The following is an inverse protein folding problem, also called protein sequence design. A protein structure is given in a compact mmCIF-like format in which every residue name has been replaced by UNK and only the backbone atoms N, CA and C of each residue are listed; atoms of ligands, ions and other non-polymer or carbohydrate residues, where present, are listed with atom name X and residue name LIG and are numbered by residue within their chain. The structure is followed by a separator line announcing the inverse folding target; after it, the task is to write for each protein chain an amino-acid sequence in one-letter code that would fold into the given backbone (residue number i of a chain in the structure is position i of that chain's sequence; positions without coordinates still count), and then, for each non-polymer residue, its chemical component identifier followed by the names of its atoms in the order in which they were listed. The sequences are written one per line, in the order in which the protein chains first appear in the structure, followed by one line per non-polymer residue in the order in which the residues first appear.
data_IF_798064275005
#
_entry.id   IF_798064275005
#
_cell.length_a   1.000
_cell.length_b   1.000
_cell.length_c   1.000
_cell.angle_alpha   90.00
_cell.angle_beta   90.00
_cell.angle_gamma   90.00
#
_symmetry.space_group_name_H-M   'P 1'
#
loop_
_entity.id
_entity.type
_entity.pdbx_description
1 polymer ?
#
# COMPACT_ATOMS: atom_id res chain seq x y z
N UNK A 1 -9.52 14.56 -7.63
CA UNK A 1 -8.04 14.77 -7.56
C UNK A 1 -7.39 16.72 -7.97
N UNK A 2 -9.10 17.52 -7.24
CA UNK A 2 -9.03 19.11 -7.68
C UNK A 2 -7.57 19.95 -7.60
N UNK A 3 -6.84 19.39 -6.19
CA UNK A 3 -5.80 20.24 -5.79
C UNK A 3 -4.65 19.95 -6.52
N UNK A 4 -3.60 20.98 -6.83
CA UNK A 4 -2.84 20.23 -7.42
C UNK A 4 -1.60 19.24 -6.75
N UNK A 5 -1.93 19.58 -5.67
CA UNK A 5 -1.01 18.61 -4.55
C UNK A 5 -1.87 17.19 -4.50
N UNK A 6 -1.02 16.20 -4.55
CA UNK A 6 -1.53 14.57 -4.39
C UNK A 6 -1.64 14.09 -3.40
N UNK A 7 -2.90 12.51 -2.75
CA UNK A 7 -2.44 12.16 -1.64
C UNK A 7 -2.96 10.81 -2.20
N UNK A 8 -2.24 9.86 -2.36
CA UNK A 8 -2.43 8.12 -2.57
C UNK A 8 -1.60 7.69 -1.52
N UNK A 9 -2.65 6.53 -0.85
CA UNK A 9 -2.05 5.75 0.25
C UNK A 9 -1.88 4.41 -0.70
N UNK A 10 -1.24 3.34 -0.39
CA UNK A 10 -1.45 2.33 -1.00
C UNK A 10 -1.30 0.73 0.34
N UNK A 11 -2.33 0.14 0.05
CA UNK A 11 -2.55 -0.85 0.84
C UNK A 11 -2.28 -1.93 0.13
N UNK A 12 -1.20 -3.23 0.18
CA UNK A 12 -1.29 -4.29 -0.24
C UNK A 12 -1.82 -5.46 0.45
N UNK A 13 -2.28 -5.78 1.56
CA UNK A 13 -2.35 -6.49 2.43
C UNK A 13 -3.63 -7.53 1.75
N UNK A 14 -3.51 -8.90 2.10
CA UNK A 14 -4.45 -9.85 1.79
C UNK A 14 -5.85 -10.36 2.05
N UNK A 15 -7.14 -9.72 1.89
CA UNK A 15 -8.00 -9.95 2.31
C UNK A 15 -8.38 -11.58 3.02
N UNK A 16 -7.95 -12.74 2.50
CA UNK A 16 -8.22 -14.04 2.92
C UNK A 16 -6.96 -14.13 4.05
N UNK A 17 -6.36 -13.61 5.27
CA UNK A 17 -5.63 -14.18 6.12
C UNK A 17 -5.36 -12.58 7.31
N UNK A 18 -5.25 -13.06 8.72
CA UNK A 18 -4.42 -12.30 9.24
C UNK A 18 -2.84 -12.62 9.13
N UNK A 19 -2.12 -11.63 9.55
CA UNK A 19 -0.82 -11.41 9.80
C UNK A 19 0.18 -12.41 10.09
N UNK A 20 0.98 -13.41 9.60
CA UNK A 20 2.00 -14.05 10.45
C UNK A 20 3.30 -13.38 10.07
N UNK A 21 4.15 -12.64 9.34
CA UNK A 21 5.42 -12.31 9.07
C UNK A 21 5.32 -11.32 7.64
N UNK A 22 6.33 -9.99 7.30
CA UNK A 22 6.22 -9.18 6.79
C UNK A 22 7.10 -10.19 5.53
N UNK A 23 6.82 -9.65 4.31
CA UNK A 23 7.47 -10.33 3.08
C UNK A 23 9.28 -9.76 3.67
N UNK A 24 10.50 -10.91 3.06
CA UNK A 24 11.72 -10.42 3.63
C UNK A 24 11.66 -8.81 2.74
N UNK A 25 12.79 -8.01 3.28
CA UNK A 25 13.05 -6.46 3.22
C UNK A 25 11.91 -5.67 2.40
N UNK A 26 10.78 -5.97 2.52
CA UNK A 26 10.00 -5.24 1.78
C UNK A 26 8.94 -3.92 2.86
N UNK A 27 9.41 -4.25 4.41
CA UNK A 27 8.82 -3.86 5.88
C UNK A 27 6.85 -4.07 5.57
N UNK A 28 6.26 -3.03 6.32
CA UNK A 28 4.89 -2.89 6.65
C UNK A 28 4.32 -2.36 4.85
N UNK A 29 3.74 -2.95 4.65
CA UNK A 29 2.53 -3.03 3.34
C UNK A 29 2.12 -1.99 3.32
N UNK A 30 1.80 -0.70 4.05
CA UNK A 30 1.37 0.80 3.81
C UNK A 30 2.26 1.63 3.54
N UNK A 31 2.03 2.21 1.98
CA UNK A 31 2.97 2.96 1.66
C UNK A 31 2.26 4.25 0.81
N UNK A 32 2.68 5.58 1.13
CA UNK A 32 2.07 6.63 0.50
C UNK A 32 3.06 7.53 -0.23
N UNK A 33 1.76 7.79 -1.47
CA UNK A 33 2.58 9.46 -1.96
C UNK A 33 1.77 10.41 -1.82
N UNK A 34 2.38 11.46 -1.10
CA UNK A 34 1.97 12.70 -0.56
C UNK A 34 2.52 14.05 -0.95
N UNK A 35 2.45 14.76 -1.46
CA UNK A 35 3.21 16.24 -2.04
C UNK A 35 2.70 17.25 -2.06
N UNK A 36 2.77 18.71 -1.68
CA UNK A 36 2.54 19.85 -2.05
C UNK A 36 2.99 20.48 -2.96
N UNK A 37 2.14 21.14 -4.41
CA UNK A 37 3.12 22.18 -5.42
C UNK A 37 3.44 23.43 -4.51
N UNK A 38 4.45 23.70 -4.89
CA UNK A 38 4.92 24.92 -4.33
C UNK A 38 6.15 25.78 -4.69
N UNK A 39 5.85 26.85 -5.66
CA UNK A 39 7.47 27.69 -6.84
C UNK A 39 7.70 26.96 -7.57
N UNK A 40 6.18 25.86 -8.18
CA UNK A 40 7.04 24.82 -9.01
C UNK A 40 7.66 23.86 -8.82
N UNK A 41 7.89 23.50 -7.31
CA UNK A 41 8.47 22.35 -7.02
C UNK A 41 7.45 21.36 -6.34
N UNK A 42 7.77 19.81 -6.14
CA UNK A 42 7.13 18.96 -5.22
C UNK A 42 7.56 19.20 -3.79
N UNK A 43 6.84 19.12 -2.90
CA UNK A 43 7.38 19.10 -1.84
C UNK A 43 6.78 18.12 -0.98
N UNK A 44 7.30 16.69 -0.96
CA UNK A 44 6.86 15.71 -0.06
C UNK A 44 7.10 15.35 1.10
N UNK A 45 5.82 15.16 1.44
CA UNK A 45 5.60 14.92 3.02
C UNK A 45 6.06 13.23 3.38
N UNK A 46 5.88 12.44 2.83
CA UNK A 46 6.14 10.95 2.87
C UNK A 46 7.82 10.75 2.17
N UNK A 47 8.32 10.64 2.72
CA UNK A 47 9.72 10.19 2.28
C UNK A 47 9.81 8.26 2.54
N UNK A 48 10.97 8.00 1.06
CA UNK A 48 11.39 6.20 1.41
C UNK A 48 11.42 5.73 2.43
N UNK A 49 12.22 6.39 3.42
CA UNK A 49 12.23 5.49 4.76
C UNK A 49 10.91 5.58 5.50
N UNK A 50 9.93 6.29 5.44
CA UNK A 50 8.61 6.17 6.09
C UNK A 50 8.16 4.73 5.35
N UNK A 51 8.23 4.72 3.93
CA UNK A 51 7.43 3.76 3.40
C UNK A 51 8.27 2.44 3.47
N UNK A 52 9.76 2.55 3.93
CA UNK A 52 10.44 1.57 3.93
C UNK A 52 10.09 0.92 5.91
N UNK A 53 9.44 1.76 6.45
CA UNK A 53 9.40 1.54 7.89
C UNK A 53 8.18 0.22 7.85
N UNK A 54 9.11 -1.09 8.87
CA UNK A 54 8.35 -2.37 9.08
C UNK A 54 8.30 -2.68 10.33
N UNK A 55 8.29 -4.07 10.67
CA UNK A 55 8.00 -4.30 12.10
C UNK A 55 9.27 -4.16 12.98
N UNK A 56 9.30 -3.78 14.45
CA UNK A 56 10.97 -3.44 14.79
C UNK A 56 11.13 -2.08 14.96
N UNK A 57 11.12 -1.54 13.85
CA UNK A 57 11.44 -0.16 13.52
C UNK A 57 10.61 0.60 14.38
N UNK A 58 11.01 1.70 15.25
CA UNK A 58 9.99 2.56 16.06
C UNK A 58 10.14 3.79 14.72
N UNK A 59 8.33 4.31 15.05
CA UNK A 59 8.39 5.92 14.42
C UNK A 59 7.42 6.69 15.56
N UNK A 60 7.33 8.07 15.52
CA UNK A 60 6.21 8.47 16.06
C UNK A 60 4.75 8.42 15.82
N UNK A 61 4.44 8.10 17.86
CA UNK A 61 3.31 7.61 17.92
C UNK A 61 3.06 5.77 17.42
N UNK A 62 3.95 5.08 17.33
CA UNK A 62 3.90 3.52 17.09
C UNK A 62 3.70 3.11 18.63
N UNK A 63 2.82 2.23 19.04
CA UNK A 63 2.61 1.54 20.52
C UNK A 63 3.74 0.35 20.58
N UNK A 64 4.09 0.00 21.71
CA UNK A 64 5.00 -1.16 21.89
C UNK A 64 4.84 -2.10 21.37
N UNK A 65 3.21 -2.81 21.49
CA UNK A 65 2.79 -3.94 21.16
C UNK A 65 2.79 -4.14 19.31
N UNK A 66 2.71 -2.76 18.47
CA UNK A 66 2.66 -2.98 17.43
C UNK A 66 4.19 -3.13 17.14
N UNK A 67 5.50 -3.23 17.88
CA UNK A 67 6.15 -3.05 17.43
C UNK A 67 6.92 -4.86 17.11
N UNK A 68 6.22 -5.13 17.61
CA UNK A 68 6.22 -6.91 17.55
C UNK A 68 5.08 -7.54 16.66
N UNK A 69 4.29 -7.20 15.81
CA UNK A 69 3.20 -7.74 15.80
C UNK A 69 2.86 -7.08 14.51
N UNK A 70 2.54 -7.38 13.41
CA UNK A 70 2.83 -6.80 11.89
C UNK A 70 1.59 -6.26 11.64
N UNK A 71 0.28 -7.12 12.15
CA UNK A 71 -0.73 -6.61 11.93
C UNK A 71 -1.05 -4.81 12.55
N UNK A 72 -0.82 -5.03 13.88
CA UNK A 72 -0.75 -3.74 14.21
C UNK A 72 -0.03 -2.52 14.03
N UNK A 73 1.32 -3.10 13.50
CA UNK A 73 1.84 -2.13 13.28
C UNK A 73 1.65 -1.60 11.63
N UNK A 74 1.03 -2.20 10.96
CA UNK A 74 0.66 -1.91 9.82
C UNK A 74 -0.29 -0.76 9.96
N UNK A 75 -2.08 -1.03 10.67
CA UNK A 75 -1.98 0.31 10.95
C UNK A 75 -1.84 1.22 11.37
N UNK A 76 -1.11 1.11 12.65
CA UNK A 76 -0.16 2.34 13.16
C UNK A 76 0.61 3.01 12.37
N UNK A 77 1.53 2.51 11.29
CA UNK A 77 2.22 2.80 10.02
C UNK A 77 0.99 3.73 9.41
N UNK A 78 -0.93 3.21 8.74
CA UNK A 78 -1.43 3.92 8.07
C UNK A 78 -1.74 4.95 8.54
N UNK A 79 -2.11 5.12 9.81
CA UNK A 79 -1.87 6.25 10.51
C UNK A 79 -0.75 7.57 11.15
N UNK A 80 -0.04 7.02 10.67
CA UNK A 80 1.60 7.62 11.06
C UNK A 80 1.42 8.48 9.22
N UNK A 81 1.45 7.96 8.53
CA UNK A 81 1.28 8.32 7.25
C UNK A 81 0.02 9.08 6.75
N UNK A 82 -1.01 8.69 6.72
CA UNK A 82 -2.39 9.68 6.88
C UNK A 82 -2.10 11.01 7.77
N UNK A 83 -1.23 10.84 8.92
CA UNK A 83 -1.38 12.29 9.72
C UNK A 83 0.16 13.41 8.98
N UNK A 84 0.87 12.90 8.39
CA UNK A 84 1.83 13.44 7.33
C UNK A 84 1.18 14.05 6.30
N UNK A 85 -0.20 13.34 5.29
CA UNK A 85 -0.56 13.06 4.31
C UNK A 85 -1.77 14.50 4.70
N UNK A 86 -2.27 14.72 5.81
CA UNK A 86 -3.27 15.46 5.93
C UNK A 86 -3.28 16.61 5.72
N UNK A 87 -4.71 16.73 5.05
CA UNK A 87 -4.89 18.02 4.28
C UNK A 87 -5.96 18.79 5.37
N UNK A 88 -5.76 20.28 6.06
CA UNK A 88 -6.89 21.31 6.57
C UNK A 88 -7.85 21.47 5.20
N UNK A 89 -9.24 20.82 5.59
CA UNK A 89 -10.40 21.34 4.41
C UNK A 89 -11.21 21.63 5.61
N UNK A 90 -12.57 21.76 4.76
CA UNK A 90 -13.34 22.24 5.38
C UNK A 90 -15.01 21.82 4.62
N UNK A 91 -15.75 21.09 5.59
CA UNK A 91 -15.65 20.91 6.80
C UNK A 91 -14.93 20.14 7.56
N UNK A 92 -14.32 18.97 6.96
CA UNK A 92 -13.44 17.96 7.86
C UNK A 92 -11.94 17.94 7.03
N UNK A 93 -11.12 17.63 7.54
CA UNK A 93 -9.79 17.70 7.05
C UNK A 93 -9.93 16.06 6.35
N UNK A 94 -9.14 15.78 5.13
CA UNK A 94 -9.05 14.39 4.63
C UNK A 94 -7.77 13.99 4.42
N UNK A 95 -6.93 12.81 4.58
CA UNK A 95 -5.50 11.87 4.09
C UNK A 95 -5.25 12.04 3.15
N UNK A 96 -5.44 10.73 2.35
CA UNK A 96 -5.22 10.17 1.07
C UNK A 96 -6.73 9.43 0.46
N UNK A 97 -6.57 9.22 -0.62
CA UNK A 97 -7.47 8.32 -1.49
C UNK A 97 -6.33 6.67 -1.36
N UNK A 98 -6.75 5.80 -0.96
CA UNK A 98 -6.47 4.39 -0.99
C UNK A 98 -6.81 4.31 -2.14
N UNK A 99 -5.59 3.48 -2.81
CA UNK A 99 -5.72 2.06 -3.49
C UNK A 99 -5.02 0.70 -2.62
N UNK A 100 -6.66 0.13 -2.75
CA UNK A 100 -6.30 -1.56 -2.11
C UNK A 100 -6.15 -2.40 -3.50
N UNK A 101 -5.22 -2.77 -3.02
CA UNK A 101 -4.65 -3.97 -3.94
C UNK A 101 -4.70 -5.23 -3.57
N UNK A 102 -5.81 -5.68 -3.81
CA UNK A 102 -6.43 -7.47 -2.62
C UNK A 102 -6.20 -8.48 -3.76
N UNK A 103 -4.70 -9.46 -3.11
CA UNK A 103 -5.19 -10.98 -3.60
C UNK A 103 -6.09 -11.84 -3.10
N UNK A 104 -6.32 -12.57 -3.53
CA UNK A 104 -7.30 -13.62 -3.30
C UNK A 104 -8.99 -13.39 -3.50
N UNK A 105 -9.56 -14.16 -4.22
CA UNK A 105 -10.87 -14.04 -4.05
C UNK A 105 -11.65 -14.79 -2.61
N UNK A 106 -12.39 -13.72 -2.26
CA UNK A 106 -13.04 -14.45 -1.13
C UNK A 106 -14.46 -15.49 -1.22
N UNK A 107 -13.68 -16.30 -1.72
CA UNK A 107 -15.01 -17.29 -2.81
C UNK A 107 -14.82 -18.48 -1.95
N UNK A 108 -15.63 -18.48 -0.84
CA UNK A 108 -15.62 -19.58 -0.07
C UNK A 108 -15.47 -21.19 -0.14
N UNK A 109 -16.09 -21.40 -1.26
CA UNK A 109 -16.16 -22.66 -2.43
C UNK A 109 -14.95 -22.76 -3.21
N UNK A 110 -13.92 -22.11 -3.40
CA UNK A 110 -13.18 -22.40 -4.14
C UNK A 110 -11.46 -22.90 -3.59
N UNK A 111 -11.74 -22.77 -2.03
CA UNK A 111 -10.22 -23.14 -1.73
C UNK A 111 -9.14 -22.02 -2.20
N UNK A 112 -9.23 -20.98 -2.88
CA UNK A 112 -8.62 -19.59 -3.00
C UNK A 112 -7.69 -19.36 -1.87
N UNK A 113 -8.26 -18.91 -1.14
CA UNK A 113 -7.78 -18.52 0.37
C UNK A 113 -7.52 -19.86 1.14
N UNK A 114 -6.73 -19.92 1.38
CA UNK A 114 -5.98 -21.39 2.30
C UNK A 114 -6.24 -20.93 3.78
N UNK A 115 -7.15 -22.48 4.65
CA UNK A 115 -6.87 -22.31 5.86
C UNK A 115 -5.61 -22.89 6.50
N UNK A 116 -5.23 -22.31 6.96
CA UNK A 116 -3.78 -22.30 7.72
C UNK A 116 -2.35 -22.83 6.62
N UNK A 117 -2.60 -22.02 5.49
CA UNK A 117 -1.74 -22.70 3.76
C UNK A 117 -2.06 -24.03 3.71
N UNK A 118 -3.50 -24.26 4.02
CA UNK A 118 -4.07 -25.73 3.05
C UNK A 118 -4.92 -24.98 2.60
N UNK A 119 -5.21 -25.46 0.83
CA UNK A 119 -6.59 -25.55 0.19
C UNK A 119 -7.51 -26.35 0.88
N UNK A 120 -8.48 -25.74 1.41
CA UNK A 120 -9.75 -26.59 2.35
C UNK A 120 -11.62 -25.85 1.82
N UNK A 121 -11.74 -25.71 0.17
CA UNK A 121 -12.86 -25.62 0.00
C UNK A 121 -14.31 -26.71 0.53
N UNK A 122 -15.46 -26.53 0.97
CA UNK A 122 -15.37 -25.19 1.37
C UNK A 122 -15.60 -24.45 3.10
N UNK A 123 -15.10 -23.51 3.22
CA UNK A 123 -14.70 -22.95 4.74
C UNK A 123 -15.54 -22.09 4.99
N UNK A 124 -15.97 -22.00 6.38
CA UNK A 124 -16.91 -20.79 6.98
C UNK A 124 -16.20 -19.71 6.72
N UNK A 125 -17.44 -18.63 6.67
CA UNK A 125 -16.67 -17.15 6.40
C UNK A 125 -16.28 -16.83 8.32
N UNK A 126 -15.37 -15.94 8.22
CA UNK A 126 -15.04 -15.52 9.96
C UNK A 126 -13.45 -14.92 9.79
N UNK A 127 -12.62 -15.28 10.60
CA UNK A 127 -11.00 -14.52 10.48
C UNK A 127 -10.52 -15.93 10.23
N UNK A 128 -9.43 -15.52 9.65
CA UNK A 128 -8.68 -17.11 9.31
C UNK A 128 -7.51 -16.70 9.76
N UNK A 129 -6.74 -18.05 10.24
CA UNK A 129 -6.12 -17.89 11.33
C UNK A 129 -4.95 -18.65 10.55
N UNK A 130 -4.42 -18.07 9.33
CA UNK A 130 -3.29 -18.37 8.86
C UNK A 130 -2.41 -17.29 9.23
N UNK A 131 -0.90 -17.48 10.30
CA UNK A 131 -0.29 -16.83 10.59
C UNK A 131 1.18 -17.92 10.35
N UNK A 132 2.16 -17.87 9.31
CA UNK A 132 3.14 -18.10 9.06
C UNK A 132 3.34 -18.64 7.80
N UNK A 133 4.50 -19.67 7.35
CA UNK A 133 5.37 -20.06 6.08
C UNK A 133 3.97 -21.08 5.52
N UNK A 134 3.43 -20.65 4.08
CA UNK A 134 2.52 -21.56 3.29
C UNK A 134 1.34 -20.49 3.19
N UNK A 135 1.19 -19.18 3.55
CA UNK A 135 0.19 -18.29 3.62
C UNK A 135 0.37 -16.89 2.52
N UNK A 136 -0.92 -17.01 2.07
CA UNK A 136 -0.58 -16.05 1.02
C UNK A 136 0.10 -14.91 1.53
N UNK A 137 1.39 -14.44 0.43
CA UNK A 137 2.12 -13.40 1.29
C UNK A 137 1.51 -11.75 0.93
N UNK A 138 1.83 -10.53 1.83
CA UNK A 138 1.81 -9.23 1.16
C UNK A 138 2.98 -9.22 -0.65
N UNK A 139 2.45 -8.35 -1.59
CA UNK A 139 3.16 -8.04 -2.18
C UNK A 139 4.65 -7.24 -2.39
N UNK A 140 5.46 -7.70 -3.26
CA UNK A 140 6.63 -6.68 -3.47
C UNK A 140 5.61 -5.56 -3.85
N UNK A 141 6.33 -4.34 -3.51
CA UNK A 141 6.20 -3.00 -3.83
C UNK A 141 7.28 -1.86 -3.97
N UNK A 142 7.38 -1.65 -5.13
CA UNK A 142 7.88 -0.51 -5.30
C UNK A 142 7.06 0.47 -5.64
N UNK A 143 7.58 1.79 -5.30
CA UNK A 143 7.15 3.24 -4.91
C UNK A 143 8.01 3.89 -6.43
N UNK A 144 7.67 4.72 -7.22
CA UNK A 144 7.92 5.89 -7.67
C UNK A 144 7.39 7.09 -7.62
N UNK A 145 8.56 7.96 -6.44
CA UNK A 145 7.73 8.91 -6.11
C UNK A 145 7.50 10.02 -7.19
N UNK A 146 6.43 10.22 -7.25
CA UNK A 146 5.93 11.44 -7.91
C UNK A 146 6.53 12.82 -8.69
N UNK A 147 7.20 12.88 -9.68
CA UNK A 147 7.99 13.62 -10.17
C UNK A 147 7.18 14.53 -11.36
N UNK A 148 7.85 15.60 -11.51
CA UNK A 148 7.38 17.52 -12.02
C UNK A 148 8.38 17.12 -13.11
N UNK A 149 7.56 16.59 -13.93
CA UNK A 149 8.30 17.27 -15.75
C UNK A 149 8.59 18.64 -16.23
N UNK A 150 9.18 19.14 -17.03
CA UNK A 150 9.01 20.34 -17.51
C UNK A 150 7.94 20.86 -18.91
N UNK A 151 6.76 19.84 -18.67
CA UNK A 151 5.16 20.18 -19.61
C UNK A 151 4.23 20.61 -18.49
N UNK A 152 4.46 20.40 -16.83
CA UNK A 152 4.13 20.59 -15.67
C UNK A 152 3.27 19.61 -15.57
N UNK A 153 3.42 18.21 -16.36
CA UNK A 153 2.91 17.13 -15.82
C UNK A 153 3.73 16.38 -14.86
N UNK A 154 2.88 16.20 -13.14
CA UNK A 154 2.90 15.33 -12.34
C UNK A 154 2.73 14.04 -12.72
N UNK A 155 3.77 13.14 -12.14
CA UNK A 155 3.92 11.31 -12.35
C UNK A 155 4.18 10.63 -12.08
N UNK A 156 3.43 9.78 -10.99
CA UNK A 156 4.20 8.67 -9.60
C UNK A 156 3.20 7.67 -10.35
N UNK A 157 4.09 6.09 -9.03
CA UNK A 157 2.76 5.29 -9.46
C UNK A 157 3.81 4.40 -8.22
N UNK A 158 2.80 2.94 -7.82
CA UNK A 158 2.97 2.25 -7.58
C UNK A 158 2.86 0.50 -8.23
N UNK A 159 3.71 0.24 -8.21
CA UNK A 159 3.84 -1.40 -9.15
C UNK A 159 4.72 -2.44 -8.48
N UNK A 160 4.57 -3.86 -8.44
CA UNK A 160 4.98 -4.73 -7.81
C UNK A 160 4.50 -6.34 -8.33
N UNK A 161 4.41 -6.71 -7.40
CA UNK A 161 4.29 -8.36 -7.64
C UNK A 161 3.86 -9.22 -6.36
N UNK A 162 3.20 -10.33 -6.25
CA UNK A 162 3.00 -11.31 -5.12
C UNK A 162 4.04 -12.14 -5.22
N UNK A 163 4.29 -12.40 -6.10
CA UNK A 163 5.22 -13.57 -6.71
C UNK A 163 6.29 -13.53 -6.21
N UNK A 164 7.08 -13.77 -4.84
CA UNK A 164 8.33 -13.31 -3.78
C UNK A 164 9.13 -14.93 -4.26
N UNK A 165 9.08 -15.29 -4.87
CA UNK A 165 10.01 -16.80 -5.46
C UNK A 165 9.89 -17.02 -7.13
N UNK A 166 9.61 -16.12 -7.99
CA UNK A 166 9.36 -15.84 -9.47
C UNK A 166 10.32 -16.85 -9.95
N UNK A 167 10.62 -18.12 -10.60
CA UNK A 167 11.39 -18.43 -11.40
C UNK A 167 11.31 -18.01 -12.59
N UNK A 168 12.59 -18.16 -13.58
CA UNK A 168 12.65 -17.48 -14.60
C UNK A 168 12.25 -17.92 -15.77
N UNK A 169 10.80 -18.08 -16.21
CA UNK A 169 9.86 -18.59 -16.85
C UNK A 169 8.21 -19.16 -16.69
N UNK A 170 8.23 -18.39 -15.07
CA UNK A 170 6.63 -18.63 -14.66
C UNK A 170 5.86 -17.29 -15.34
N UNK A 171 4.41 -17.22 -15.23
CA UNK A 171 3.31 -16.54 -15.22
C UNK A 171 3.46 -15.22 -13.77
N UNK A 172 4.26 -14.36 -13.85
CA UNK A 172 4.21 -13.60 -12.65
C UNK A 172 3.45 -12.88 -12.48
N UNK A 173 2.43 -12.64 -11.58
CA UNK A 173 1.51 -11.45 -10.83
C UNK A 173 1.70 -10.09 -11.02
N UNK A 174 1.33 -9.38 -11.79
CA UNK A 174 1.89 -7.95 -12.03
C UNK A 174 0.92 -7.51 -11.59
N UNK A 175 0.86 -5.63 -10.94
CA UNK A 175 0.35 -5.00 -10.42
C UNK A 175 1.30 -3.43 -10.93
N UNK A 176 0.07 -2.22 -11.34
CA UNK A 176 0.83 -0.84 -12.05
C UNK A 176 -0.35 -0.39 -11.37
N UNK A 177 -0.12 0.70 -11.00
CA UNK A 177 -0.56 1.79 -10.86
C UNK A 177 -0.39 3.09 -10.95
N UNK A 178 -0.60 4.11 -11.72
CA UNK A 178 0.28 5.16 -12.59
C UNK A 178 -0.92 6.26 -12.18
N UNK A 179 -0.57 7.39 -11.87
CA UNK A 179 -1.07 8.68 -11.93
C UNK A 179 -0.54 9.62 -12.71
N UNK A 180 -1.60 10.56 -13.49
CA UNK A 180 -1.13 11.42 -14.04
C UNK A 180 -1.76 12.42 -13.82
N UNK A 181 -1.11 13.66 -13.90
CA UNK A 181 -1.88 15.17 -13.57
C UNK A 181 -1.34 16.49 -13.92
N UNK A 182 -2.13 16.94 -15.02
CA UNK A 182 -1.13 18.51 -15.08
C UNK A 182 -1.69 19.38 -14.29
N UNK A 183 -0.41 20.33 -13.92
CA UNK A 183 -0.28 21.75 -12.90
C UNK A 183 -1.68 22.26 -13.40
N UNK A 184 -2.76 22.93 -12.67
CA UNK A 184 -4.01 23.47 -12.68
C UNK A 184 -4.79 23.19 -13.94
N UNK A 185 -4.77 22.21 -13.83
CA UNK A 185 -6.41 21.27 -14.45
C UNK A 185 -7.17 20.95 -14.00
N UNK A 186 -7.14 20.94 -12.71
CA UNK A 186 -8.25 20.35 -11.60
C UNK A 186 -8.31 19.12 -11.97
N UNK A 187 -7.69 17.69 -13.23
CA UNK A 187 -8.21 16.98 -13.58
C UNK A 187 -7.19 16.23 -13.44
N UNK A 188 -7.01 15.00 -12.65
CA UNK A 188 -5.78 13.65 -12.73
C UNK A 188 -6.53 12.73 -13.33
N UNK A 189 -5.94 11.67 -13.84
CA UNK A 189 -6.06 10.17 -14.16
C UNK A 189 -5.23 9.20 -13.30
N UNK A 190 -5.70 8.04 -13.11
CA UNK A 190 -5.47 6.95 -12.12
C UNK A 190 -5.55 5.78 -13.18
N UNK A 191 -4.36 5.27 -13.05
CA UNK A 191 -5.03 3.99 -14.47
C UNK A 191 -4.18 2.47 -13.71
N UNK A 192 -5.48 1.78 -13.48
CA UNK A 192 -4.56 0.76 -12.32
C UNK A 192 -4.86 -0.61 -13.24
N UNK A 193 -3.58 -0.94 -14.20
CA UNK A 193 -3.50 -2.69 -14.43
C UNK A 193 -2.87 -3.52 -13.81
#
# INVERSE_FOLDING_TARGET
MRRDGLRVAFEGWNFCNEVGQEAPDMGSPRAADCFDLSNGSLIHKVTEADNKLGVGVSFPGVSPNALNNPDLYAVEKELYLGSLCEISDTPKPWQFWMVMLKNGNYDTNSGLCPENGKKVPPFKPGRFPCFGSGCMNQPILYHQPTALDGNGIMRGGFNGSYDLNSSTGGSTSYFEVVWEKKVGSGVGCLLIN
#
